data_IF_707614196541
#
_entry.id   IF_707614196541
#
_cell.length_a   1.000
_cell.length_b   1.000
_cell.length_c   1.000
_cell.angle_alpha   90.00
_cell.angle_beta   90.00
_cell.angle_gamma   90.00
#
_symmetry.space_group_name_H-M   'P 1'
#
loop_
_entity.id
_entity.type
_entity.pdbx_description
1 polymer ?
#
# COMPACT_ATOMS: atom_id res chain seq x y z
N UNK A 1 -9.56 -0.23 -10.37
CA UNK A 1 -8.22 -1.10 -9.59
C UNK A 1 -7.37 -0.35 -9.40
N UNK A 2 -6.85 0.36 -8.48
CA UNK A 2 -5.73 1.23 -7.83
C UNK A 2 -4.64 0.74 -8.50
N UNK A 3 -3.89 2.16 -9.03
CA UNK A 3 -2.75 1.81 -9.89
C UNK A 3 -1.93 1.49 -8.73
N UNK A 4 -0.82 0.32 -8.45
CA UNK A 4 0.22 0.40 -7.77
C UNK A 4 1.48 -0.48 -8.34
N UNK A 5 3.21 -0.69 -7.76
CA UNK A 5 3.43 -1.28 -7.96
C UNK A 5 4.12 -2.01 -7.00
N UNK A 6 4.18 -3.07 -6.61
CA UNK A 6 4.24 -3.78 -5.45
C UNK A 6 6.10 -4.50 -5.19
N UNK A 7 6.63 -4.07 -6.38
CA UNK A 7 7.53 -4.11 -6.86
C UNK A 7 8.61 -2.98 -6.61
N UNK A 8 7.98 -2.08 -6.90
CA UNK A 8 9.14 -0.87 -6.51
C UNK A 8 8.12 0.20 -5.44
N UNK A 9 8.86 -0.45 -4.28
CA UNK A 9 8.65 -0.29 -2.78
C UNK A 9 9.56 0.43 -2.24
N UNK A 10 9.65 1.71 -1.59
CA UNK A 10 10.88 2.44 -1.00
C UNK A 10 10.83 1.54 0.28
N UNK A 11 12.09 1.07 0.58
CA UNK A 11 12.85 0.40 1.72
C UNK A 11 13.69 1.47 2.44
N UNK A 12 13.20 1.67 3.87
CA UNK A 12 14.14 2.01 4.65
C UNK A 12 14.67 1.62 5.83
N UNK A 13 14.55 0.42 5.50
CA UNK A 13 15.08 -0.84 6.76
C UNK A 13 14.03 -1.29 8.08
N UNK A 14 12.98 -0.02 8.19
CA UNK A 14 12.26 -0.28 8.84
C UNK A 14 10.41 0.06 8.79
N UNK A 15 10.58 -0.10 7.44
CA UNK A 15 9.01 0.30 7.03
C UNK A 15 9.37 -0.16 5.13
N UNK A 16 8.42 -0.28 4.43
CA UNK A 16 8.16 -0.21 3.06
C UNK A 16 7.11 0.26 2.68
N UNK A 17 7.49 1.04 1.46
CA UNK A 17 5.98 2.36 1.06
C UNK A 17 5.82 1.99 -0.03
N UNK A 18 4.79 2.01 -0.51
CA UNK A 18 3.98 1.79 -1.82
C UNK A 18 3.44 3.48 -2.40
N UNK A 19 3.47 3.90 -3.78
CA UNK A 19 2.48 4.58 -4.08
C UNK A 19 1.43 4.06 -4.77
N UNK A 20 0.09 4.28 -4.90
CA UNK A 20 -0.92 3.73 -5.35
C UNK A 20 -2.01 4.92 -5.85
N UNK A 21 -2.44 4.56 -7.11
CA UNK A 21 -3.07 6.08 -7.62
C UNK A 21 -4.84 5.29 -7.60
N UNK A 22 -5.31 5.92 -6.75
CA UNK A 22 -7.11 5.13 -6.79
C UNK A 22 -7.65 5.43 -8.27
N UNK A 23 -8.17 4.19 -8.84
CA UNK A 23 -9.09 4.73 -9.85
C UNK A 23 -10.01 5.77 -9.27
N UNK A 24 -10.97 6.20 -10.35
CA UNK A 24 -12.17 6.95 -10.22
C UNK A 24 -13.61 6.24 -9.62
N UNK A 25 -13.99 6.67 -8.43
CA UNK A 25 -14.58 6.02 -7.67
C UNK A 25 -14.05 5.08 -7.00
N UNK A 26 -12.91 4.94 -6.25
CA UNK A 26 -12.14 3.92 -5.44
C UNK A 26 -11.97 4.43 -4.32
N UNK A 27 -12.34 3.85 -2.96
CA UNK A 27 -12.23 4.42 -1.92
C UNK A 27 -10.76 3.96 -1.21
N UNK A 28 -10.61 4.72 -0.38
CA UNK A 28 -9.29 4.56 0.44
C UNK A 28 -9.18 3.32 0.74
N UNK A 29 -10.28 2.75 1.28
CA UNK A 29 -9.96 1.29 2.05
C UNK A 29 -9.88 0.44 0.93
N UNK A 30 -10.38 0.27 -0.02
CA UNK A 30 -10.04 -0.32 -1.40
C UNK A 30 -8.71 -0.65 -1.90
N UNK A 31 -8.61 0.40 -1.83
CA UNK A 31 -7.07 0.87 -2.32
C UNK A 31 -6.00 0.40 -1.46
N UNK A 32 -6.00 0.42 0.23
CA UNK A 32 -5.45 -0.37 0.68
C UNK A 32 -5.32 -1.51 0.91
N UNK A 33 -6.51 -2.59 0.73
CA UNK A 33 -7.01 -3.68 1.24
C UNK A 33 -6.60 -4.48 -0.39
N UNK A 34 -6.27 -3.89 -1.34
CA UNK A 34 -5.70 -3.90 -2.59
C UNK A 34 -4.12 -4.21 -2.63
N UNK A 35 -3.26 -3.28 -1.83
CA UNK A 35 -2.07 -3.55 -1.80
C UNK A 35 -1.52 -4.16 -0.61
N UNK A 36 -2.77 -4.58 0.51
CA UNK A 36 -2.22 -5.60 1.45
C UNK A 36 -2.37 -7.08 0.98
N UNK A 37 -2.86 -7.01 -0.10
CA UNK A 37 -3.31 -8.40 -0.55
C UNK A 37 -1.90 -8.82 -1.62
N UNK A 38 -1.35 -7.69 -1.91
CA UNK A 38 -0.10 -7.71 -3.05
C UNK A 38 0.85 -8.00 -2.57
N UNK A 39 0.87 -7.55 -1.00
CA UNK A 39 1.91 -7.40 -0.25
C UNK A 39 1.84 -9.01 0.39
N UNK A 40 1.09 -9.42 0.87
CA UNK A 40 0.84 -10.78 1.30
C UNK A 40 1.30 -11.84 0.34
N UNK A 41 0.64 -11.58 -0.62
CA UNK A 41 1.15 -12.55 -1.64
C UNK A 41 2.87 -12.63 -1.96
N UNK A 42 3.52 -11.69 -1.68
CA UNK A 42 5.11 -11.21 -1.92
C UNK A 42 5.43 -11.80 -1.13
N UNK A 43 5.06 -11.20 0.43
CA UNK A 43 6.15 -11.16 1.34
C UNK A 43 5.47 -12.01 2.77
N UNK A 44 4.39 -12.71 2.55
CA UNK A 44 3.86 -13.87 3.55
C UNK A 44 2.60 -13.51 4.04
N UNK A 45 1.87 -14.91 4.38
CA UNK A 45 0.39 -14.29 4.75
C UNK A 45 0.59 -13.62 6.06
N UNK A 46 1.55 -13.47 6.77
CA UNK A 46 1.71 -12.69 8.07
C UNK A 46 1.58 -11.19 8.13
N UNK A 47 1.98 -10.45 6.71
CA UNK A 47 2.15 -9.62 6.38
C UNK A 47 0.96 -8.33 6.55
N UNK A 48 -0.26 -8.59 6.46
CA UNK A 48 -1.28 -7.99 6.97
C UNK A 48 -1.68 -7.52 8.71
N UNK A 49 -1.06 -7.93 8.89
CA UNK A 49 -1.04 -8.13 10.67
C UNK A 49 -0.14 -7.02 11.19
N UNK A 50 1.37 -6.44 10.47
CA UNK A 50 2.19 -5.78 10.51
C UNK A 50 1.25 -4.38 10.51
N UNK A 51 1.53 -3.37 11.16
CA UNK A 51 1.50 -2.10 11.31
C UNK A 51 1.61 -1.11 10.17
N UNK A 52 0.29 -0.70 9.64
CA UNK A 52 0.12 -0.07 8.00
C UNK A 52 -0.15 1.50 9.01
N UNK A 53 0.23 2.44 7.52
CA UNK A 53 -0.33 3.27 7.88
C UNK A 53 -0.25 3.96 6.34
N UNK A 54 -1.58 5.14 6.26
CA UNK A 54 -1.64 5.15 4.71
C UNK A 54 -2.04 6.88 4.86
N UNK A 55 -1.31 7.60 3.82
CA UNK A 55 -1.74 9.07 3.69
C UNK A 55 -2.11 9.26 2.85
N UNK A 56 -3.27 9.93 2.46
CA UNK A 56 -3.29 10.58 1.23
C UNK A 56 -2.74 12.11 0.95
N UNK A 57 -2.26 12.36 -0.18
CA UNK A 57 -1.71 13.20 -0.88
C UNK A 57 -2.67 14.47 -1.60
N UNK A 58 -2.95 15.28 -1.47
CA UNK A 58 -3.56 16.30 -1.80
C UNK A 58 -4.27 16.16 -3.53
N UNK A 59 -3.14 15.15 -4.55
CA UNK A 59 -3.37 15.36 -5.31
C UNK A 59 -4.25 13.92 -6.10
N UNK A 60 -4.64 12.96 -4.71
CA UNK A 60 -5.44 11.90 -5.02
C UNK A 60 -4.48 10.62 -5.15
N UNK A 61 -2.89 10.73 -4.70
CA UNK A 61 -1.82 9.82 -4.70
C UNK A 61 -2.05 9.30 -3.38
N UNK A 62 -1.95 8.05 -2.66
CA UNK A 62 -1.94 7.07 -1.94
C UNK A 62 -1.09 6.85 -1.59
N UNK A 63 -0.41 6.83 0.05
CA UNK A 63 0.96 6.18 0.12
C UNK A 63 0.55 5.20 1.13
N UNK A 64 0.93 3.86 1.03
CA UNK A 64 0.49 3.16 1.57
C UNK A 64 1.53 2.34 2.59
N UNK A 65 1.78 2.34 3.76
CA UNK A 65 3.26 1.88 4.45
C UNK A 65 3.07 1.06 5.44
N UNK A 66 3.97 0.24 5.70
CA UNK A 66 3.88 -0.95 5.98
C UNK A 66 4.96 -0.72 7.19
N UNK A 67 5.21 -1.24 8.69
CA UNK A 67 6.29 -0.78 9.51
C UNK A 67 6.51 -2.39 9.04
N UNK A 68 7.85 -2.67 9.30
CA UNK A 68 8.82 -3.81 9.71
C UNK A 68 9.07 -4.28 10.83
#
# INVERSE_FOLDING_TARGET
MAQFNIDAHLSNGKRLQWLAIPDEGESLQDVVQQVKTAAARKFGLATPLRRWTIIRASNGVVTVSMHM
#
